data_IF_787874772850
#
_entry.id   IF_787874772850
#
_cell.length_a   1.000
_cell.length_b   1.000
_cell.length_c   1.000
_cell.angle_alpha   90.00
_cell.angle_beta   90.00
_cell.angle_gamma   90.00
#
_symmetry.space_group_name_H-M   'P 1'
#
loop_
_entity.id
_entity.type
_entity.pdbx_description
1 polymer ?
#
# COMPACT_ATOMS: atom_id res chain seq x y z
N UNK A 1 -12.03 42.62 -24.59
CA UNK A 1 -13.18 41.15 -24.57
C UNK A 1 -12.53 40.89 -22.54
N UNK A 2 -13.93 40.68 -21.75
CA UNK A 2 -13.42 40.16 -20.63
C UNK A 2 -13.31 38.54 -20.61
N UNK A 3 -12.00 38.02 -20.16
CA UNK A 3 -12.30 36.49 -20.12
C UNK A 3 -12.33 36.42 -18.43
N UNK A 4 -13.51 35.25 -18.88
CA UNK A 4 -13.66 34.47 -17.43
C UNK A 4 -12.72 33.95 -16.39
N UNK A 5 -12.32 34.00 -15.32
CA UNK A 5 -12.03 33.34 -14.48
C UNK A 5 -11.36 32.27 -14.40
N UNK A 6 -10.83 30.79 -14.66
CA UNK A 6 -10.82 29.81 -14.97
C UNK A 6 -9.46 28.95 -14.25
N UNK A 7 -9.71 28.01 -13.40
CA UNK A 7 -8.80 27.19 -13.21
C UNK A 7 -9.43 25.30 -13.46
N UNK A 8 -7.93 24.83 -13.75
CA UNK A 8 -8.47 23.16 -13.65
C UNK A 8 -7.53 22.19 -12.64
N UNK A 9 -8.02 21.73 -12.66
CA UNK A 9 -7.13 20.30 -11.90
C UNK A 9 -7.33 19.05 -12.53
N UNK A 10 -5.89 18.95 -12.58
CA UNK A 10 -5.24 17.78 -13.77
C UNK A 10 -5.45 16.33 -12.78
N UNK A 11 -5.87 15.16 -13.48
CA UNK A 11 -5.54 13.66 -12.82
C UNK A 11 -5.06 13.41 -12.28
N UNK A 12 -4.57 13.34 -10.99
CA UNK A 12 -3.48 12.99 -10.04
C UNK A 12 -4.11 11.32 -9.92
N UNK A 13 -5.18 10.81 -10.68
CA UNK A 13 -4.73 9.47 -10.62
C UNK A 13 -5.45 8.76 -9.40
N UNK A 14 -5.57 7.48 -8.84
CA UNK A 14 -5.63 6.71 -7.52
C UNK A 14 -4.38 7.05 -6.80
N UNK A 15 -4.36 7.27 -5.31
CA UNK A 15 -2.89 7.11 -4.63
C UNK A 15 -3.06 6.29 -3.01
N UNK A 16 -1.93 5.82 -2.93
CA UNK A 16 -1.93 5.17 -1.94
C UNK A 16 -1.28 5.98 -0.42
N UNK A 17 -1.65 5.57 1.18
CA UNK A 17 -1.11 5.90 2.06
C UNK A 17 -0.20 5.90 1.81
N UNK A 18 0.85 7.03 2.28
CA UNK A 18 2.55 7.07 2.75
C UNK A 18 3.16 7.36 1.52
N UNK A 19 2.37 7.68 0.45
CA UNK A 19 2.42 8.59 -0.83
C UNK A 19 2.84 9.84 -0.83
N UNK A 20 4.25 10.41 -1.10
CA UNK A 20 4.27 12.25 -1.70
C UNK A 20 3.61 12.35 -3.09
N UNK A 21 2.39 12.74 -3.14
CA UNK A 21 1.19 13.28 -4.42
C UNK A 21 1.78 14.70 -4.58
N UNK A 22 1.35 14.66 -6.05
CA UNK A 22 1.68 16.20 -6.65
C UNK A 22 0.29 16.24 -7.54
N UNK A 23 -0.48 17.22 -6.61
CA UNK A 23 -1.53 17.96 -7.28
C UNK A 23 -1.16 19.17 -8.46
N UNK A 24 -1.57 18.88 -9.80
CA UNK A 24 -1.13 20.02 -10.72
C UNK A 24 -2.67 21.03 -11.22
N UNK A 25 -2.44 21.91 -12.18
CA UNK A 25 -3.30 21.75 -13.37
C UNK A 25 -3.01 23.07 -14.20
N UNK A 26 -4.00 23.77 -14.65
CA UNK A 26 -3.87 24.75 -15.68
C UNK A 26 -4.68 25.75 -15.27
N UNK A 27 -4.45 27.61 -15.12
CA UNK A 27 -5.42 28.39 -14.92
C UNK A 27 -5.03 29.63 -16.33
N UNK A 28 -5.65 30.54 -16.28
CA UNK A 28 -5.63 32.00 -17.13
C UNK A 28 -5.51 32.95 -16.40
N UNK A 29 -5.53 32.73 -14.97
CA UNK A 29 -4.86 33.69 -13.96
C UNK A 29 -3.93 34.30 -14.10
N UNK A 30 -3.01 35.56 -14.10
CA UNK A 30 -1.46 36.06 -14.33
C UNK A 30 -0.81 34.84 -13.37
N UNK A 31 0.25 34.58 -13.89
CA UNK A 31 1.84 34.74 -13.05
C UNK A 31 1.63 35.43 -12.10
N UNK A 32 2.26 34.76 -11.06
CA UNK A 32 2.42 35.50 -9.57
C UNK A 32 1.46 35.37 -8.55
N UNK A 33 -0.08 35.28 -9.20
CA UNK A 33 -1.31 35.31 -8.51
C UNK A 33 -1.53 34.28 -7.70
N UNK A 34 -1.83 33.94 -6.68
CA UNK A 34 -2.26 32.62 -6.02
C UNK A 34 -3.24 32.22 -5.41
N UNK A 35 -3.21 31.30 -5.47
CA UNK A 35 -4.20 29.71 -5.50
C UNK A 35 -4.14 29.04 -3.98
N UNK A 36 -5.58 28.78 -3.32
CA UNK A 36 -5.37 28.02 -1.98
C UNK A 36 -5.47 26.68 -2.99
N UNK A 37 -5.28 25.81 -2.13
CA UNK A 37 -5.83 24.65 -2.20
C UNK A 37 -6.30 23.74 -0.92
N UNK A 38 -7.02 23.13 -1.13
CA UNK A 38 -7.80 22.46 0.09
C UNK A 38 -7.91 21.14 -0.12
N UNK A 39 -7.60 19.84 0.83
CA UNK A 39 -7.52 18.30 0.40
C UNK A 39 -8.57 18.03 1.71
N UNK A 40 -9.38 17.62 1.94
CA UNK A 40 -10.67 17.89 2.51
C UNK A 40 -11.23 16.04 2.46
N UNK A 41 -11.17 15.17 3.26
CA UNK A 41 -11.70 13.59 4.02
C UNK A 41 -13.05 14.18 3.01
N UNK A 42 -13.88 13.02 2.55
CA UNK A 42 -15.19 13.36 2.55
C UNK A 42 -15.92 12.34 3.26
N UNK A 43 -15.66 11.46 4.42
CA UNK A 43 -15.99 10.26 5.19
C UNK A 43 -16.24 11.42 6.24
N UNK A 44 -18.23 11.37 6.45
CA UNK A 44 -18.78 12.49 6.96
C UNK A 44 -19.37 11.38 7.90
N UNK A 45 -19.68 10.79 9.53
CA UNK A 45 -19.89 9.97 10.37
C UNK A 45 -19.64 9.93 11.47
N UNK A 46 -20.11 9.40 12.98
CA UNK A 46 -19.55 9.45 13.99
C UNK A 46 -18.63 8.52 14.60
N UNK A 47 -17.65 9.22 14.66
CA UNK A 47 -16.45 8.36 15.26
C UNK A 47 -16.24 7.88 16.65
N UNK A 48 -16.05 6.29 17.24
CA UNK A 48 -15.60 6.17 18.56
C UNK A 48 -14.44 7.05 19.64
N UNK A 49 -15.37 7.21 20.30
CA UNK A 49 -14.69 8.54 21.62
C UNK A 49 -13.01 7.74 21.92
N UNK A 50 -12.62 6.72 21.34
CA UNK A 50 -11.06 5.98 21.09
C UNK A 50 -10.58 6.08 20.34
N UNK A 51 -11.01 6.64 19.40
CA UNK A 51 -10.19 6.46 17.78
C UNK A 51 -9.57 7.83 17.50
N UNK A 52 -8.65 8.84 17.06
CA UNK A 52 -8.33 9.54 16.63
C UNK A 52 -9.34 10.25 15.87
N UNK A 53 -9.00 11.84 15.67
CA UNK A 53 -9.74 12.38 14.38
C UNK A 53 -10.00 11.66 13.13
N UNK A 54 -10.86 11.23 12.60
CA UNK A 54 -11.07 10.96 11.33
C UNK A 54 -11.02 11.51 10.01
N UNK A 55 -10.78 12.42 10.47
CA UNK A 55 -10.49 14.05 9.35
C UNK A 55 -9.08 13.94 9.30
N UNK A 56 -8.61 13.63 7.93
CA UNK A 56 -7.03 14.37 7.61
C UNK A 56 -7.35 15.26 6.53
N UNK A 57 -6.19 15.63 6.13
CA UNK A 57 -6.60 16.41 4.76
C UNK A 57 -5.30 17.59 4.97
N UNK A 58 -4.95 18.28 3.46
CA UNK A 58 -3.83 19.03 3.17
C UNK A 58 -4.33 20.55 2.91
N UNK A 59 -3.57 21.76 2.98
CA UNK A 59 -3.95 22.90 2.83
C UNK A 59 -2.55 23.68 2.54
N UNK A 60 -2.72 24.67 1.61
CA UNK A 60 -1.46 25.26 1.01
C UNK A 60 -1.70 26.32 0.25
N UNK A 61 -1.17 27.50 -0.18
CA UNK A 61 -1.42 28.29 -0.79
C UNK A 61 -0.07 28.64 -2.21
N UNK A 62 -0.40 28.24 -3.03
CA UNK A 62 0.85 28.05 -4.28
C UNK A 62 0.43 28.68 -5.23
N UNK A 63 1.62 29.10 -6.06
CA UNK A 63 1.65 30.71 -6.71
C UNK A 63 1.89 30.22 -8.49
N UNK A 64 0.61 30.41 -8.96
CA UNK A 64 0.41 30.72 -10.39
C UNK A 64 2.11 30.64 -11.18
N UNK A 65 2.31 29.85 -12.13
CA UNK A 65 3.57 29.79 -13.50
C UNK A 65 3.46 29.88 -14.25
N UNK A 66 4.01 31.04 -14.99
CA UNK A 66 4.24 30.90 -16.59
C UNK A 66 4.52 29.49 -17.06
N UNK A 67 3.32 28.79 -18.09
CA UNK A 67 2.73 27.82 -18.78
C UNK A 67 2.98 28.05 -19.98
N UNK A 68 2.83 27.13 -21.01
CA UNK A 68 2.82 26.73 -22.82
C UNK A 68 1.56 27.54 -23.07
N UNK A 69 1.82 28.00 -24.21
CA UNK A 69 0.81 28.97 -24.77
C UNK A 69 -0.08 29.87 -23.64
N UNK A 70 -1.49 29.96 -23.91
CA UNK A 70 -2.45 30.95 -23.32
C UNK A 70 -2.56 30.45 -21.66
N UNK A 71 -2.27 29.75 -21.32
CA UNK A 71 -2.03 28.96 -20.01
C UNK A 71 -1.24 28.81 -18.95
N UNK A 72 -1.59 29.59 -18.24
CA UNK A 72 -0.73 28.85 -16.58
C UNK A 72 -0.73 28.06 -16.25
N UNK A 73 0.13 27.57 -15.18
CA UNK A 73 0.16 26.18 -14.50
C UNK A 73 0.27 26.12 -13.13
N UNK A 74 -0.22 25.46 -12.30
CA UNK A 74 0.15 25.29 -11.06
C UNK A 74 0.66 23.61 -10.31
N UNK A 75 0.96 24.00 -9.42
CA UNK A 75 1.34 22.80 -8.46
C UNK A 75 1.00 22.49 -6.84
N UNK A 76 0.91 21.72 -6.44
CA UNK A 76 0.83 21.59 -4.97
C UNK A 76 1.19 19.89 -4.61
N UNK A 77 2.55 19.78 -3.88
CA UNK A 77 2.39 18.45 -3.50
C UNK A 77 2.64 18.11 -1.96
N UNK A 78 1.99 17.28 -1.75
CA UNK A 78 2.09 16.87 0.01
C UNK A 78 2.09 15.24 0.02
N UNK A 79 2.06 15.08 1.20
CA UNK A 79 2.54 13.59 2.19
C UNK A 79 0.94 13.36 2.75
N UNK A 80 0.59 12.12 2.19
CA UNK A 80 -0.12 11.03 2.98
C UNK A 80 -0.22 10.41 4.03
N UNK A 81 0.96 10.47 4.86
CA UNK A 81 1.21 9.22 5.89
C UNK A 81 0.44 9.63 6.54
N UNK A 82 -0.13 10.91 6.98
CA UNK A 82 -1.05 10.87 8.25
C UNK A 82 -2.41 11.07 7.58
N UNK A 83 -3.11 10.11 6.27
CA UNK A 83 -3.92 10.46 5.75
C UNK A 83 -4.86 9.08 6.11
N UNK A 84 -6.03 9.03 6.32
CA UNK A 84 -7.01 8.09 6.12
C UNK A 84 -7.46 7.91 5.05
N UNK A 85 -7.40 6.11 5.10
CA UNK A 85 -7.92 5.76 3.29
C UNK A 85 -8.87 6.11 3.14
N UNK A 86 -9.52 7.07 2.44
CA UNK A 86 -11.14 7.73 2.45
C UNK A 86 -11.18 8.40 0.74
N UNK A 87 -12.25 8.17 0.33
CA UNK A 87 -12.37 9.51 -0.78
C UNK A 87 -12.09 11.31 0.02
N UNK A 88 -10.96 11.78 -0.87
CA UNK A 88 -10.91 13.04 -0.32
C UNK A 88 -11.36 14.06 -1.76
N UNK A 89 -11.74 15.17 -1.22
CA UNK A 89 -12.56 16.60 -2.13
C UNK A 89 -11.78 17.47 -2.07
N UNK A 90 -10.86 17.68 -3.69
CA UNK A 90 -9.92 18.77 -3.66
C UNK A 90 -10.64 19.83 -4.44
N UNK A 91 -10.04 20.74 -3.80
CA UNK A 91 -10.39 22.16 -3.85
C UNK A 91 -9.68 23.01 -4.13
N UNK A 92 -9.98 23.93 -5.08
CA UNK A 92 -8.93 25.24 -6.04
C UNK A 92 -9.28 26.03 -6.12
N UNK A 93 -9.00 27.70 -4.98
CA UNK A 93 -9.57 28.40 -5.43
C UNK A 93 -8.82 29.53 -5.59
N UNK A 94 -8.86 30.58 -6.49
CA UNK A 94 -8.26 31.70 -6.15
C UNK A 94 -8.62 33.24 -5.40
N UNK A 95 -7.25 33.23 -4.83
CA UNK A 95 -7.14 34.29 -3.80
C UNK A 95 -7.53 35.37 -3.97
N UNK A 96 -6.59 36.13 -4.95
CA UNK A 96 -6.60 37.34 -5.22
C UNK A 96 -8.45 37.62 -6.02
N UNK A 97 -8.44 36.56 -7.02
CA UNK A 97 -9.89 36.66 -8.09
C UNK A 97 -10.43 35.15 -7.55
N UNK A 98 -11.37 35.70 -6.69
CA UNK A 98 -11.82 34.40 -5.85
C UNK A 98 -13.39 33.60 -6.68
N UNK A 99 -13.36 33.89 -7.89
CA UNK A 99 -14.36 33.20 -8.70
C UNK A 99 -13.78 32.23 -9.72
N UNK A 100 -12.72 32.45 -9.79
CA UNK A 100 -11.75 30.96 -10.54
C UNK A 100 -11.65 30.18 -9.05
N UNK A 101 -12.53 28.58 -9.67
CA UNK A 101 -12.62 27.76 -8.80
C UNK A 101 -12.76 26.75 -9.48
N UNK A 102 -12.11 25.72 -8.91
CA UNK A 102 -12.22 24.17 -9.29
C UNK A 102 -12.63 23.42 -8.29
N UNK A 103 -12.87 21.93 -8.38
CA UNK A 103 -13.36 21.11 -8.03
C UNK A 103 -13.17 19.54 -7.89
N UNK A 104 -12.87 18.87 -7.00
CA UNK A 104 -12.10 17.31 -8.06
C UNK A 104 -11.97 16.57 -6.88
N UNK A 105 -12.36 14.93 -7.31
CA UNK A 105 -12.59 13.53 -6.00
C UNK A 105 -10.72 13.07 -6.06
N UNK A 106 -10.10 12.44 -5.22
CA UNK A 106 -8.95 12.14 -5.12
C UNK A 106 -9.15 10.95 -3.99
N UNK A 107 -9.28 9.42 -4.85
CA UNK A 107 -8.99 8.48 -3.78
C UNK A 107 -7.88 7.68 -3.02
N UNK A 108 -8.11 7.54 -1.83
CA UNK A 108 -6.41 7.32 -1.32
C UNK A 108 -6.56 6.01 -0.52
N UNK A 109 -5.93 4.88 -1.14
CA UNK A 109 -6.33 3.91 -0.86
C UNK A 109 -4.89 3.03 0.03
N UNK A 110 -5.44 2.02 1.13
CA UNK A 110 -4.39 1.74 1.69
C UNK A 110 -3.29 0.98 0.79
N UNK A 111 -2.27 0.61 1.48
CA UNK A 111 -0.71 -0.14 0.97
C UNK A 111 -1.55 -1.34 0.54
N UNK A 112 -1.41 -1.89 -0.05
CA UNK A 112 -1.40 -2.89 -0.41
C UNK A 112 -0.50 -3.85 -0.68
N UNK A 113 0.51 -4.92 -0.08
CA UNK A 113 2.03 -5.62 -0.98
C UNK A 113 1.35 -5.94 -1.92
N UNK A 114 1.76 -6.31 -2.78
CA UNK A 114 1.60 -7.41 -4.29
C UNK A 114 2.31 -8.16 -3.37
N UNK A 115 1.16 -9.61 -3.56
CA UNK A 115 2.01 -10.77 -2.62
C UNK A 115 3.21 -11.27 -3.49
N UNK A 116 4.30 -11.81 -2.77
CA UNK A 116 5.46 -12.11 -3.37
C UNK A 116 5.39 -13.30 -4.22
N UNK A 117 5.59 -13.54 -5.70
CA UNK A 117 5.30 -14.79 -5.93
C UNK A 117 5.72 -16.17 -5.16
N UNK A 118 5.06 -17.26 -3.97
CA UNK A 118 5.50 -18.20 -3.82
C UNK A 118 6.67 -18.77 -5.16
N UNK A 119 8.38 -19.40 -4.80
CA UNK A 119 8.25 -19.60 -5.44
C UNK A 119 7.74 -21.39 -5.44
N UNK A 120 7.61 -22.09 -6.95
CA UNK A 120 7.21 -23.13 -7.65
C UNK A 120 7.77 -24.03 -6.43
N UNK A 121 6.76 -24.66 -5.80
CA UNK A 121 7.50 -26.16 -5.34
C UNK A 121 8.48 -27.21 -5.95
N UNK A 122 9.82 -27.36 -5.49
CA UNK A 122 10.07 -28.33 -6.65
C UNK A 122 10.29 -29.60 -6.07
N UNK A 123 9.11 -30.34 -6.95
CA UNK A 123 8.96 -32.18 -6.77
C UNK A 123 10.44 -32.87 -6.65
N UNK A 124 10.49 -33.31 -5.62
CA UNK A 124 11.55 -34.60 -6.00
C UNK A 124 11.65 -35.25 -7.03
N UNK A 125 12.21 -35.73 -7.76
CA UNK A 125 12.76 -36.23 -8.93
C UNK A 125 11.92 -38.03 -8.72
N UNK A 126 10.69 -37.75 -9.82
CA UNK A 126 9.90 -38.95 -9.86
C UNK A 126 11.57 -40.38 -9.81
N UNK A 127 11.52 -41.37 -9.06
CA UNK A 127 11.81 -42.68 -9.11
C UNK A 127 11.13 -43.03 -10.81
N UNK A 128 11.57 -43.43 -11.64
CA UNK A 128 10.94 -44.50 -12.68
C UNK A 128 10.82 -45.95 -12.36
N UNK A 129 9.77 -46.77 -12.31
CA UNK A 129 9.21 -47.81 -11.32
C UNK A 129 9.92 -48.54 -13.29
N UNK A 130 10.38 -49.26 -13.06
CA UNK A 130 10.72 -50.39 -14.16
C UNK A 130 9.93 -51.93 -13.75
N UNK A 131 9.37 -51.96 -14.89
CA UNK A 131 8.04 -53.09 -14.77
C UNK A 131 9.14 -54.24 -14.92
N UNK A 132 8.46 -55.16 -13.56
CA UNK A 132 9.15 -56.61 -13.53
C UNK A 132 7.79 -57.95 -13.11
N UNK A 133 8.31 -58.88 -13.48
CA UNK A 133 7.68 -59.34 -14.28
C UNK A 133 6.63 -60.49 -14.09
N UNK A 134 5.71 -61.02 -15.00
CA UNK A 134 4.54 -61.39 -15.06
C UNK A 134 4.40 -63.50 -14.25
N UNK A 135 3.66 -62.98 -13.39
CA UNK A 135 3.74 -64.11 -12.03
C UNK A 135 3.80 -65.58 -12.75
N UNK A 136 4.54 -66.32 -12.37
CA UNK A 136 4.51 -67.95 -12.39
C UNK A 136 3.15 -68.73 -11.19
N UNK A 137 3.17 -69.75 -11.54
CA UNK A 137 1.73 -69.95 -10.74
C UNK A 137 2.50 -70.61 -9.09
N UNK A 138 1.77 -70.84 -8.05
CA UNK A 138 2.27 -71.05 -7.06
C UNK A 138 2.56 -72.11 -6.06
N UNK A 139 4.32 -72.13 -6.22
CA UNK A 139 4.23 -73.37 -5.10
C UNK A 139 4.97 -72.75 -3.60
N UNK A 140 4.48 -73.50 -2.84
CA UNK A 140 3.97 -73.71 -1.32
C UNK A 140 5.48 -73.74 -0.51
N UNK A 141 5.47 -72.95 0.23
CA UNK A 141 6.18 -73.00 1.89
C UNK A 141 7.05 -72.13 2.33
N UNK A 142 6.44 -71.73 3.58
CA UNK A 142 7.57 -70.84 4.69
C UNK A 142 7.31 -70.10 5.05
N UNK A 143 6.89 -69.66 5.83
CA UNK A 143 6.78 -68.62 7.33
C UNK A 143 7.39 -67.88 8.00
N UNK A 144 7.92 -66.38 8.26
CA UNK A 144 8.46 -65.83 9.10
C UNK A 144 8.59 -64.33 9.20
N UNK A 145 7.81 -63.41 9.38
CA UNK A 145 7.25 -62.89 10.83
C UNK A 145 9.43 -62.44 11.40
N UNK A 146 9.58 -61.32 11.65
CA UNK A 146 9.33 -60.43 12.30
C UNK A 146 10.20 -58.72 12.32
N UNK A 147 9.92 -57.74 13.40
CA UNK A 147 9.71 -56.57 13.45
C UNK A 147 10.30 -55.18 13.52
N UNK A 148 10.09 -53.70 13.08
CA UNK A 148 10.05 -52.59 13.80
C UNK A 148 10.60 -52.71 15.23
N UNK A 149 11.54 -51.40 15.25
CA UNK A 149 11.39 -50.95 16.79
C UNK A 149 11.97 -49.24 16.79
N UNK A 150 11.52 -48.52 17.48
CA UNK A 150 11.59 -46.56 17.50
C UNK A 150 12.13 -46.44 19.16
N UNK A 151 12.64 -45.68 18.84
CA UNK A 151 13.52 -44.87 20.57
C UNK A 151 13.64 -43.48 20.36
N UNK A 152 12.90 -43.02 21.35
CA UNK A 152 12.80 -41.56 21.90
C UNK A 152 13.94 -41.38 22.95
N UNK A 153 14.47 -40.59 23.49
CA UNK A 153 14.67 -39.66 24.87
C UNK A 153 15.51 -38.23 25.08
N UNK A 154 15.48 -37.76 25.70
CA UNK A 154 15.61 -36.12 25.75
C UNK A 154 16.39 -36.01 27.28
N UNK A 155 17.23 -35.26 27.56
CA UNK A 155 18.03 -34.69 28.70
C UNK A 155 17.91 -33.99 29.24
N UNK A 156 17.62 -33.57 30.53
CA UNK A 156 17.75 -32.10 30.88
C UNK A 156 18.47 -32.52 32.59
N UNK A 157 19.33 -31.95 32.78
CA UNK A 157 20.06 -31.97 34.19
C UNK A 157 20.80 -30.17 34.87
N UNK A 158 20.16 -30.48 36.40
CA UNK A 158 20.36 -28.97 37.04
C UNK A 158 21.67 -28.97 37.95
N UNK A 159 22.28 -27.59 37.66
CA UNK A 159 22.88 -26.94 38.83
C UNK A 159 23.75 -27.48 40.15
N UNK A 160 24.92 -27.40 40.43
CA UNK A 160 25.49 -27.52 41.45
C UNK A 160 26.86 -26.90 42.14
N UNK A 161 27.08 -26.25 42.75
CA UNK A 161 27.74 -25.19 43.68
C UNK A 161 28.97 -25.62 43.97
N UNK A 162 30.29 -25.10 43.88
CA UNK A 162 31.35 -24.35 45.02
C UNK A 162 32.56 -25.05 45.29
N UNK A 163 33.19 -23.69 45.89
CA UNK A 163 34.63 -23.52 46.27
C UNK A 163 35.59 -22.47 45.24
N UNK A 164 36.52 -21.43 45.70
CA UNK A 164 37.77 -22.13 46.90
C UNK A 164 37.98 -20.38 47.68
N UNK A 165 38.16 -20.25 48.87
CA UNK A 165 39.10 -19.49 49.66
C UNK A 165 40.03 -18.31 49.13
N UNK A 166 40.29 -17.54 49.88
CA UNK A 166 41.37 -17.34 50.55
C UNK A 166 40.81 -16.19 51.91
#
# INVERSE_FOLDING_TARGET
>A
MLVNPQVTITSPGNATIGERITLSGTTNLASGNRLLVEVTSQAFGPTPKDQGSPFSGASGAVTVQAGAGDLNTWSFAFDTASFEPDTYLVRVTGVTVPNAIATRSLLIETFTPTPTPTPPLTTPPTTLTTPEPTTMPPTTAGLTLIPLIVAVAGFVITVGIGRKRI
#
